data_IF_187836478017
#
_entry.id   IF_187836478017
#
_cell.length_a   1.000
_cell.length_b   1.000
_cell.length_c   1.000
_cell.angle_alpha   90.00
_cell.angle_beta   90.00
_cell.angle_gamma   90.00
#
_symmetry.space_group_name_H-M   'P 1'
#
loop_
_entity.id
_entity.type
_entity.pdbx_description
1 polymer ?
#
# COMPACT_ATOMS: atom_id res chain seq x y z
N UNK A 1 21.67 6.82 20.09
CA UNK A 1 22.31 7.86 20.56
C UNK A 1 23.55 7.87 19.74
N UNK A 2 24.46 6.78 19.81
CA UNK A 2 26.14 7.05 19.21
C UNK A 2 26.02 7.81 18.03
N UNK A 3 25.47 6.82 17.16
CA UNK A 3 25.29 6.90 15.34
C UNK A 3 24.99 8.40 14.98
N UNK A 4 23.78 8.90 15.66
CA UNK A 4 23.40 10.53 16.03
C UNK A 4 24.73 11.44 16.70
N UNK A 5 25.23 11.14 17.35
CA UNK A 5 26.45 12.23 17.61
C UNK A 5 27.38 11.97 17.05
N UNK A 6 27.96 10.84 16.41
CA UNK A 6 28.95 10.86 15.43
C UNK A 6 27.90 11.38 13.83
N UNK A 7 27.06 11.30 13.47
CA UNK A 7 26.06 12.31 12.54
C UNK A 7 26.48 13.76 12.46
N UNK A 8 26.39 14.59 14.00
CA UNK A 8 26.65 15.78 14.47
C UNK A 8 27.70 15.94 14.39
N UNK A 9 28.75 15.32 14.69
CA UNK A 9 30.60 16.15 14.66
C UNK A 9 30.50 17.27 13.23
N UNK A 10 30.13 16.87 11.94
CA UNK A 10 30.78 17.60 10.65
C UNK A 10 29.81 19.24 11.07
N UNK A 11 28.90 19.22 11.85
CA UNK A 11 27.65 20.16 12.64
C UNK A 11 28.00 20.98 13.85
N UNK A 12 29.15 20.64 13.98
CA UNK A 12 29.65 21.83 15.60
C UNK A 12 29.87 22.95 15.08
N UNK A 13 30.16 23.62 14.24
CA UNK A 13 30.11 24.75 13.66
C UNK A 13 29.12 25.68 13.09
N UNK A 14 27.91 24.49 13.59
CA UNK A 14 26.38 25.01 13.00
C UNK A 14 25.71 25.42 14.36
N UNK A 15 25.37 26.73 14.22
CA UNK A 15 24.90 27.48 15.32
C UNK A 15 23.27 26.84 15.64
N UNK A 16 23.38 25.66 16.49
CA UNK A 16 21.64 25.68 16.81
C UNK A 16 20.84 26.64 17.29
N UNK A 17 19.61 26.69 16.29
CA UNK A 17 18.41 27.42 16.48
C UNK A 17 17.29 26.57 16.91
N UNK A 18 16.60 27.11 17.79
CA UNK A 18 15.23 26.72 18.32
C UNK A 18 14.67 26.13 17.31
N UNK A 19 13.90 24.59 17.25
CA UNK A 19 13.15 24.27 16.41
C UNK A 19 11.73 24.87 16.14
N UNK A 20 11.63 25.31 14.88
CA UNK A 20 10.38 26.21 14.43
C UNK A 20 9.30 25.08 14.09
N UNK A 21 8.02 25.19 14.31
CA UNK A 21 6.80 24.59 14.10
C UNK A 21 6.98 23.94 12.53
N UNK A 22 6.44 22.52 12.45
CA UNK A 22 6.44 22.33 10.97
C UNK A 22 6.25 22.90 9.83
N UNK A 23 5.17 24.09 9.83
CA UNK A 23 4.83 24.89 8.59
C UNK A 23 5.79 25.57 8.35
N UNK A 24 6.53 26.33 9.61
CA UNK A 24 7.91 27.08 9.30
C UNK A 24 9.08 26.70 9.13
N UNK A 25 9.33 25.39 9.31
CA UNK A 25 10.36 24.46 8.84
C UNK A 25 10.25 24.55 6.97
N UNK A 26 8.98 24.04 6.75
CA UNK A 26 8.76 23.92 5.36
C UNK A 26 8.69 25.45 4.96
N UNK A 27 8.71 26.23 5.13
CA UNK A 27 8.79 27.79 4.41
C UNK A 27 10.50 28.32 4.42
N UNK A 28 11.16 27.28 5.40
CA UNK A 28 12.50 27.44 5.55
C UNK A 28 13.13 26.86 4.33
N UNK A 29 12.70 25.98 4.45
CA UNK A 29 13.01 24.82 3.53
C UNK A 29 12.83 24.79 2.03
N UNK A 30 11.96 25.43 1.33
CA UNK A 30 11.62 25.95 0.06
C UNK A 30 12.55 26.24 -1.29
N UNK A 31 13.93 26.26 -0.53
CA UNK A 31 14.93 26.94 -1.06
C UNK A 31 16.24 26.02 -1.37
N UNK A 32 15.98 24.88 -0.03
CA UNK A 32 16.48 23.99 0.02
C UNK A 32 17.38 22.85 -1.22
N UNK A 33 18.67 22.49 -1.76
CA UNK A 33 18.46 20.96 -2.85
C UNK A 33 17.91 20.28 -2.90
N UNK A 34 17.61 19.70 -3.98
CA UNK A 34 16.69 18.92 -3.83
C UNK A 34 17.03 17.27 -3.15
N UNK A 35 18.28 17.16 -3.11
CA UNK A 35 18.76 16.30 -2.42
C UNK A 35 18.83 16.01 -0.82
N UNK A 36 18.66 16.89 -0.41
CA UNK A 36 17.90 17.59 1.39
C UNK A 36 16.71 17.27 1.07
N UNK A 37 15.86 17.31 0.07
CA UNK A 37 14.59 16.85 0.42
C UNK A 37 13.96 16.12 1.28
N UNK A 38 14.52 14.58 1.26
CA UNK A 38 14.23 13.56 1.79
C UNK A 38 14.39 13.65 3.55
N UNK A 39 15.60 14.14 4.07
CA UNK A 39 15.63 14.67 5.53
C UNK A 39 14.94 15.43 5.85
N UNK A 40 14.57 16.64 4.83
CA UNK A 40 13.83 17.81 5.31
C UNK A 40 12.34 17.41 5.90
N UNK A 41 12.06 16.03 4.59
CA UNK A 41 10.59 15.72 5.16
C UNK A 41 10.63 14.31 6.04
N UNK A 42 11.43 14.07 6.16
CA UNK A 42 11.48 13.30 7.55
C UNK A 42 11.79 14.48 8.76
N UNK A 43 12.41 14.87 8.96
CA UNK A 43 12.41 16.22 9.99
C UNK A 43 11.07 17.07 10.00
N UNK A 44 10.28 17.06 9.26
CA UNK A 44 8.93 17.61 9.15
C UNK A 44 7.82 16.57 10.19
N UNK A 45 7.95 15.59 9.21
CA UNK A 45 7.35 14.25 9.84
C UNK A 45 7.26 13.86 11.39
N UNK A 46 8.61 14.10 11.80
CA UNK A 46 9.31 13.93 13.54
C UNK A 46 8.52 14.92 14.18
N UNK A 47 8.71 16.69 12.90
CA UNK A 47 7.98 17.19 14.15
C UNK A 47 6.72 17.29 14.24
N UNK A 48 5.82 17.00 13.48
CA UNK A 48 4.16 16.89 13.46
C UNK A 48 4.09 15.76 14.89
N UNK A 49 3.98 14.61 13.97
CA UNK A 49 4.55 13.90 15.10
C UNK A 49 4.70 13.20 16.25
N UNK A 50 6.08 14.37 16.73
CA UNK A 50 6.51 14.34 18.07
C UNK A 50 5.76 15.53 18.83
N UNK A 51 5.06 16.50 18.86
CA UNK A 51 4.01 17.75 18.87
C UNK A 51 4.68 18.52 19.91
N UNK A 52 6.26 18.46 19.50
CA UNK A 52 7.18 19.72 20.22
C UNK A 52 6.65 21.10 19.97
N UNK A 53 5.80 21.03 20.88
CA UNK A 53 5.50 22.42 21.49
C UNK A 53 6.96 22.73 22.37
N UNK A 54 7.91 23.09 22.19
CA UNK A 54 9.76 23.73 22.84
C UNK A 54 9.39 23.77 24.09
N UNK A 55 8.29 23.52 25.10
CA UNK A 55 7.86 24.12 26.27
C UNK A 55 7.97 23.10 27.47
N UNK A 56 7.96 21.42 27.01
CA UNK A 56 7.91 20.05 28.02
C UNK A 56 9.36 19.41 27.89
N UNK A 57 9.74 19.74 28.91
CA UNK A 57 11.53 19.28 29.37
C UNK A 57 11.34 17.45 29.27
N UNK A 58 9.95 16.82 29.23
CA UNK A 58 9.81 15.11 29.48
C UNK A 58 8.95 14.31 28.74
N UNK A 59 8.27 15.25 27.84
CA UNK A 59 7.42 14.90 26.46
C UNK A 59 9.02 13.61 26.13
N UNK A 60 8.13 11.80 26.25
CA UNK A 60 8.94 11.12 25.04
C UNK A 60 8.31 11.48 23.95
N UNK A 61 9.20 11.56 23.20
CA UNK A 61 8.95 11.93 21.63
C UNK A 61 8.26 10.59 21.17
N UNK A 62 6.79 10.35 20.93
CA UNK A 62 6.02 9.66 20.66
C UNK A 62 5.45 9.60 19.42
N UNK A 63 6.27 9.07 18.07
CA UNK A 63 5.60 9.32 16.85
C UNK A 63 4.27 8.13 16.39
N UNK A 64 3.02 8.76 16.57
CA UNK A 64 2.15 8.22 16.29
C UNK A 64 2.27 7.91 14.60
N UNK A 65 2.03 6.85 14.18
CA UNK A 65 2.13 6.63 12.71
C UNK A 65 0.66 5.94 12.33
N UNK A 66 0.13 6.03 11.33
CA UNK A 66 -0.96 5.32 10.65
C UNK A 66 -0.30 4.33 10.14
N UNK A 67 0.17 3.32 10.23
CA UNK A 67 0.92 2.24 9.48
C UNK A 67 -0.50 1.32 8.42
N UNK A 68 -1.37 1.57 8.69
CA UNK A 68 -2.53 0.92 7.64
C UNK A 68 -2.32 1.98 6.42
N UNK A 69 -2.53 3.36 6.84
CA UNK A 69 -2.07 4.02 5.54
C UNK A 69 -1.13 4.00 5.14
N UNK A 70 0.43 3.96 5.56
CA UNK A 70 1.89 4.05 5.09
C UNK A 70 1.72 2.69 4.22
N UNK A 71 1.29 1.51 4.64
CA UNK A 71 1.36 0.19 4.08
C UNK A 71 0.45 0.35 2.68
N UNK A 72 -0.41 0.86 2.71
CA UNK A 72 -1.29 1.02 1.83
C UNK A 72 -0.75 1.82 0.56
N UNK A 73 -0.29 2.76 1.02
CA UNK A 73 0.54 3.71 -0.25
C UNK A 73 1.75 3.19 -0.85
N UNK A 74 2.33 2.75 0.17
CA UNK A 74 3.54 1.03 0.06
C UNK A 74 3.12 0.57 -1.05
N UNK A 75 2.23 -0.54 -0.96
CA UNK A 75 1.30 -1.42 -1.94
C UNK A 75 1.16 -0.44 -3.18
N UNK A 76 0.14 0.10 -3.24
CA UNK A 76 -0.42 1.11 -4.48
C UNK A 76 0.64 1.78 -5.18
N UNK A 77 1.67 2.54 -4.45
CA UNK A 77 2.65 2.87 -5.03
C UNK A 77 3.86 1.41 -6.45
N UNK A 78 3.76 0.61 -5.45
CA UNK A 78 4.68 -0.32 -6.05
C UNK A 78 3.39 -1.20 -7.36
N UNK A 79 2.53 -1.31 -7.34
CA UNK A 79 1.12 -1.66 -8.00
C UNK A 79 1.51 -0.33 -9.21
N UNK A 80 1.58 0.20 -9.06
CA UNK A 80 1.20 2.09 -10.17
C UNK A 80 2.76 1.63 -10.86
N UNK A 81 3.91 1.61 -10.02
CA UNK A 81 5.01 1.28 -10.67
C UNK A 81 5.61 0.26 -11.63
N UNK A 82 4.67 -0.46 -11.38
CA UNK A 82 4.44 -2.14 -12.02
C UNK A 82 4.14 -1.70 -13.39
N UNK A 83 2.88 -0.85 -13.76
CA UNK A 83 2.34 -0.81 -14.32
C UNK A 83 2.79 0.87 -15.81
N UNK A 84 3.82 1.68 -14.71
CA UNK A 84 3.77 2.79 -15.59
C UNK A 84 4.23 2.65 -16.91
N UNK A 85 4.85 1.42 -17.71
CA UNK A 85 5.10 1.53 -18.63
C UNK A 85 4.41 1.27 -19.68
N UNK A 86 2.78 0.68 -19.09
CA UNK A 86 1.65 -0.12 -19.93
C UNK A 86 0.74 1.05 -20.62
N UNK A 87 0.73 1.38 -21.95
CA UNK A 87 -0.32 2.13 -22.68
C UNK A 87 -1.37 1.55 -22.29
N UNK A 88 -1.88 0.16 -22.82
CA UNK A 88 -3.21 -1.21 -22.17
C UNK A 88 -3.79 -0.99 -20.76
N UNK A 89 -2.96 -0.36 -19.86
CA UNK A 89 -3.00 -0.46 -18.76
C UNK A 89 -3.54 0.49 -17.92
N UNK A 90 -4.68 0.90 -17.04
CA UNK A 90 -4.69 1.80 -16.42
C UNK A 90 -4.67 1.33 -14.89
N UNK A 91 -4.36 2.31 -13.97
CA UNK A 91 -4.20 2.02 -12.42
C UNK A 91 -5.03 3.11 -11.52
N UNK A 92 -6.21 2.82 -11.48
CA UNK A 92 -6.73 3.65 -10.52
C UNK A 92 -6.51 3.53 -8.73
N UNK A 93 -6.17 4.89 -8.19
CA UNK A 93 -5.66 4.76 -6.93
C UNK A 93 -7.31 4.60 -6.38
N UNK A 94 -7.56 4.40 -5.24
CA UNK A 94 -8.65 4.31 -4.04
C UNK A 94 -10.10 4.99 -4.98
N UNK A 95 -10.48 4.63 -6.12
CA UNK A 95 -11.69 4.75 -6.98
C UNK A 95 -12.71 4.46 -6.28
N UNK A 96 -13.51 5.50 -5.87
CA UNK A 96 -15.23 5.57 -5.21
C UNK A 96 -15.91 5.19 -6.20
N UNK A 97 -17.08 4.25 -5.96
CA UNK A 97 -18.27 3.54 -7.01
C UNK A 97 -18.91 3.63 -6.13
N UNK A 98 -20.42 4.16 -6.70
CA UNK A 98 -21.86 4.28 -6.33
C UNK A 98 -22.51 3.18 -6.73
N UNK A 99 -23.00 1.71 -6.11
CA UNK A 99 -23.47 0.84 -6.29
C UNK A 99 -25.06 0.48 -5.84
N UNK A 100 -25.38 1.64 -5.13
CA UNK A 100 -27.15 1.31 -5.48
C UNK A 100 -27.37 2.03 -6.17
N UNK A 101 -29.19 1.64 -6.78
CA UNK A 101 -29.65 2.76 -7.30
C UNK A 101 -30.09 4.07 -6.28
N UNK A 102 -30.52 4.99 -6.99
CA UNK A 102 -30.90 6.42 -6.22
C UNK A 102 -32.19 6.15 -5.85
N UNK A 103 -32.70 6.10 -4.60
CA UNK A 103 -33.83 6.02 -3.95
C UNK A 103 -34.27 7.21 -2.90
N UNK A 104 -34.78 8.25 -3.40
CA UNK A 104 -35.29 9.24 -2.77
C UNK A 104 -33.98 9.47 -1.85
N UNK A 105 -34.43 9.99 -0.33
CA UNK A 105 -33.32 10.21 0.43
C UNK A 105 -32.34 9.28 1.27
N UNK A 106 -32.16 8.05 0.55
CA UNK A 106 -31.54 7.27 0.99
C UNK A 106 -29.52 7.01 0.60
N UNK A 107 -29.15 7.09 1.62
CA UNK A 107 -27.54 7.17 1.08
C UNK A 107 -26.99 6.00 0.39
N UNK A 108 -26.36 6.50 0.08
CA UNK A 108 -25.38 5.25 -1.48
C UNK A 108 -24.72 4.94 -0.58
N UNK A 109 -24.81 3.40 -1.22
CA UNK A 109 -23.52 2.18 -0.84
C UNK A 109 -22.17 2.73 -1.41
N UNK A 110 -21.19 2.72 -1.04
CA UNK A 110 -20.15 3.06 -1.92
C UNK A 110 -19.13 1.96 -2.03
N UNK A 111 -18.42 1.69 -2.79
CA UNK A 111 -17.37 0.56 -2.61
C UNK A 111 -15.99 1.20 -3.20
N UNK A 112 -14.89 1.03 -2.38
CA UNK A 112 -13.42 1.59 -2.22
C UNK A 112 -12.54 1.17 -2.52
N UNK A 113 -12.18 0.39 -3.33
CA UNK A 113 -10.49 -0.74 -3.33
C UNK A 113 -9.89 -0.01 -3.14
N UNK A 114 -7.89 -0.06 -2.66
CA UNK A 114 -7.16 0.86 -2.44
C UNK A 114 -6.78 0.98 -4.19
N UNK A 115 -6.99 -0.35 -4.96
CA UNK A 115 -6.21 -0.26 -6.20
C UNK A 115 -7.04 -1.15 -7.40
N UNK A 116 -7.33 -0.44 -8.04
CA UNK A 116 -8.19 -1.20 -9.36
C UNK A 116 -7.22 -1.35 -10.55
N UNK A 117 -7.21 -2.19 -11.08
CA UNK A 117 -5.96 -2.30 -12.40
C UNK A 117 -7.55 -2.27 -13.18
N UNK A 118 -6.97 -2.09 -14.95
CA UNK A 118 -8.22 -2.03 -15.71
C UNK A 118 -6.43 -2.23 -17.16
N UNK A 119 -7.22 -3.12 -17.66
CA UNK A 119 -6.83 -3.28 -19.25
C UNK A 119 -7.47 -3.05 -20.15
N UNK A 120 -7.08 -2.24 -21.06
CA UNK A 120 -7.92 -1.50 -22.00
C UNK A 120 -9.75 -1.14 -21.74
N UNK A 121 -9.68 -0.49 -20.43
CA UNK A 121 -10.73 -0.24 -20.00
C UNK A 121 -11.46 -1.19 -19.13
N UNK A 122 -11.20 -2.12 -18.93
CA UNK A 122 -11.87 -3.75 -18.74
C UNK A 122 -11.06 -3.50 -17.07
N UNK A 123 -12.00 -3.66 -16.04
CA UNK A 123 -11.51 -4.00 -14.89
C UNK A 123 -10.62 -5.74 -15.05
N UNK A 124 -9.59 -5.54 -14.63
CA UNK A 124 -8.93 -7.11 -14.35
C UNK A 124 -8.54 -7.73 -12.91
N UNK A 125 -8.02 -6.55 -12.08
CA UNK A 125 -7.42 -6.94 -10.51
C UNK A 125 -7.83 -5.74 -10.07
N UNK A 126 -8.54 -6.40 -8.52
CA UNK A 126 -8.46 -5.10 -7.47
C UNK A 126 -7.57 -5.60 -6.65
N UNK A 127 -6.94 -4.87 -5.71
CA UNK A 127 -5.67 -4.88 -5.00
C UNK A 127 -6.63 -4.12 -3.33
N UNK A 128 -6.25 -4.85 -2.55
CA UNK A 128 -6.46 -3.93 -1.04
C UNK A 128 -5.69 -4.87 -0.25
N UNK A 129 -4.70 -3.68 0.64
CA UNK A 129 -3.87 -3.96 1.58
C UNK A 129 -4.17 -3.63 2.64
N UNK A 130 -3.80 -4.47 3.55
CA UNK A 130 -4.36 -4.21 4.77
C UNK A 130 -2.98 -4.51 6.08
N UNK A 131 -2.74 -3.93 6.72
CA UNK A 131 -1.86 -3.74 7.42
C UNK A 131 -2.29 -4.14 9.03
N UNK A 132 -2.30 -5.99 9.27
CA UNK A 132 -2.32 -6.86 10.17
C UNK A 132 -1.57 -8.06 10.09
N UNK A 133 -1.64 -8.82 10.87
CA UNK A 133 -1.05 -10.19 10.86
C UNK A 133 -2.33 -10.46 10.75
N UNK A 134 -2.61 -11.90 10.16
CA UNK A 134 -3.52 -12.76 10.05
C UNK A 134 -3.21 -14.13 11.02
N UNK A 135 -4.03 -13.94 12.10
CA UNK A 135 -3.86 -14.71 13.61
C UNK A 135 -4.12 -16.35 13.30
N UNK A 136 -3.00 -17.41 12.84
CA UNK A 136 -3.13 -18.68 12.50
C UNK A 136 -3.49 -19.41 11.82
N UNK A 137 -4.13 -18.19 10.95
CA UNK A 137 -4.32 -18.68 9.24
C UNK A 137 -4.19 -17.36 8.37
N UNK A 138 -4.01 -17.57 7.23
CA UNK A 138 -3.51 -16.39 6.25
C UNK A 138 -4.99 -15.41 5.81
N UNK A 139 -6.30 -16.49 6.41
CA UNK A 139 -7.29 -15.73 6.02
C UNK A 139 -7.98 -15.29 6.94
N UNK A 140 -8.13 -13.85 6.79
CA UNK A 140 -9.14 -12.96 7.82
C UNK A 140 -10.29 -12.85 7.50
N UNK A 141 -11.58 -13.32 7.82
CA UNK A 141 -13.03 -13.68 7.04
C UNK A 141 -13.41 -12.15 6.39
N UNK A 142 -13.56 -10.99 7.48
CA UNK A 142 -14.30 -10.00 6.69
C UNK A 142 -13.52 -8.95 5.90
N UNK A 143 -11.73 -9.32 5.51
CA UNK A 143 -11.39 -8.68 4.29
C UNK A 143 -11.68 -9.73 2.96
N UNK A 144 -11.85 -10.99 3.16
CA UNK A 144 -12.34 -11.67 1.98
C UNK A 144 -13.52 -11.65 1.58
N UNK A 145 -14.87 -11.11 2.89
CA UNK A 145 -16.27 -10.69 2.28
C UNK A 145 -16.02 -9.54 1.37
N UNK A 146 -14.95 -8.19 1.87
CA UNK A 146 -14.84 -6.93 1.41
C UNK A 146 -14.59 -7.05 0.14
N UNK A 147 -13.06 -7.51 -0.31
CA UNK A 147 -12.75 -7.86 -1.87
C UNK A 147 -13.79 -8.98 -2.29
N UNK A 148 -14.85 -9.61 -2.26
CA UNK A 148 -15.11 -10.35 -3.04
C UNK A 148 -16.54 -9.71 -3.41
N UNK A 149 -17.17 -8.58 -2.29
CA UNK A 149 -18.33 -7.80 -2.87
C UNK A 149 -17.44 -6.53 -4.03
N UNK A 150 -16.06 -6.11 -3.95
CA UNK A 150 -15.56 -5.51 -4.79
C UNK A 150 -15.53 -6.42 -6.66
N UNK A 151 -15.11 -7.65 -6.18
CA UNK A 151 -15.17 -8.41 -7.24
C UNK A 151 -16.68 -8.62 -7.93
N UNK A 152 -17.47 -8.78 -7.02
CA UNK A 152 -18.90 -9.44 -7.98
C UNK A 152 -19.11 -7.80 -8.32
N UNK A 153 -18.85 -6.69 -7.65
CA UNK A 153 -19.58 -5.27 -7.84
C UNK A 153 -18.96 -4.56 -9.30
N UNK A 154 -17.53 -4.89 -9.46
CA UNK A 154 -16.85 -4.16 -10.36
C UNK A 154 -16.30 -5.10 -11.94
N UNK A 155 -16.99 -6.99 -11.56
CA UNK A 155 -17.06 -7.80 -12.19
C UNK A 155 -15.55 -8.23 -12.59
N UNK A 156 -14.49 -8.14 -11.67
CA UNK A 156 -13.42 -8.23 -11.49
C UNK A 156 -13.18 -9.56 -11.21
N UNK A 157 -12.11 -10.28 -12.15
CA UNK A 157 -12.43 -12.01 -11.75
C UNK A 157 -11.05 -12.00 -10.77
N UNK A 158 -9.77 -11.57 -10.66
CA UNK A 158 -9.10 -11.53 -10.01
C UNK A 158 -8.98 -10.98 -8.38
N UNK A 159 -8.78 -10.68 -7.59
CA UNK A 159 -8.63 -10.34 -6.36
C UNK A 159 -7.59 -11.02 -5.90
N UNK A 160 -6.47 -9.50 -4.83
CA UNK A 160 -5.20 -9.75 -4.37
C UNK A 160 -5.45 -8.80 -2.65
N UNK A 161 -5.65 -9.93 -2.10
CA UNK A 161 -5.10 -9.39 -0.52
C UNK A 161 -3.82 -9.00 -0.59
N UNK A 162 -3.33 -8.34 0.27
CA UNK A 162 -2.00 -7.62 0.38
C UNK A 162 -1.76 -7.30 1.95
N UNK A 163 -1.17 -8.69 2.53
CA UNK A 163 -0.36 -8.32 3.90
C UNK A 163 1.01 -8.10 4.42
N UNK A 164 1.07 -7.39 5.45
CA UNK A 164 2.87 -7.19 6.03
C UNK A 164 3.37 -8.63 6.13
N UNK A 165 4.46 -8.92 6.04
CA UNK A 165 5.37 -9.79 6.25
C UNK A 165 6.40 -9.92 6.73
N UNK A 166 7.44 -10.76 7.31
CA UNK A 166 8.94 -11.04 6.98
C UNK A 166 9.19 -11.64 5.72
N UNK A 167 8.43 -12.15 4.93
CA UNK A 167 8.88 -13.03 3.81
C UNK A 167 8.15 -13.01 3.28
N UNK A 168 8.07 -13.23 1.90
CA UNK A 168 6.57 -13.67 0.69
C UNK A 168 6.44 -14.81 0.67
N UNK A 169 4.81 -14.62 0.74
CA UNK A 169 4.17 -15.92 0.58
C UNK A 169 3.13 -15.80 -0.24
N UNK A 170 2.57 -16.85 -1.20
CA UNK A 170 1.46 -16.34 -1.72
C UNK A 170 0.09 -17.49 -1.62
N UNK A 171 -0.97 -17.37 -1.16
CA UNK A 171 -2.28 -18.40 -1.52
C UNK A 171 -2.67 -18.08 -2.36
N UNK A 172 -3.17 -18.85 -3.31
CA UNK A 172 -4.50 -19.11 -4.20
C UNK A 172 -5.68 -19.38 -4.00
N UNK A 173 -6.69 -19.09 -3.71
CA UNK A 173 -8.33 -19.36 -3.48
C UNK A 173 -9.04 -19.46 -4.78
N UNK A 174 -9.52 -20.40 -5.51
CA UNK A 174 -10.50 -20.20 -6.34
C UNK A 174 -11.73 -20.48 -6.43
N UNK A 175 -12.79 -19.58 -6.39
CA UNK A 175 -14.19 -19.78 -5.82
C UNK A 175 -15.26 -21.15 -6.69
N UNK A 176 -15.60 -22.31 -6.14
CA UNK A 176 -16.56 -23.09 -6.36
C UNK A 176 -17.78 -22.46 -7.15
N UNK A 177 -17.98 -21.38 -6.82
CA UNK A 177 -19.39 -20.84 -7.90
C UNK A 177 -19.29 -19.65 -8.47
N UNK A 178 -18.16 -19.23 -8.57
CA UNK A 178 -18.00 -17.46 -8.77
C UNK A 178 -16.62 -17.76 -9.72
N UNK A 179 -16.64 -17.48 -11.31
CA UNK A 179 -15.16 -17.12 -11.65
C UNK A 179 -14.34 -15.98 -11.15
N UNK A 180 -14.13 -16.29 -9.79
CA UNK A 180 -13.41 -15.12 -8.69
C UNK A 180 -11.86 -16.16 -8.30
N UNK A 181 -10.91 -15.35 -8.93
CA UNK A 181 -9.78 -15.65 -8.06
C UNK A 181 -9.26 -14.98 -6.85
N UNK A 182 -8.73 -15.26 -5.69
CA UNK A 182 -8.94 -14.59 -4.83
C UNK A 182 -7.22 -15.14 -4.18
N UNK A 183 -6.33 -14.22 -4.58
CA UNK A 183 -4.93 -14.38 -3.90
C UNK A 183 -4.53 -13.72 -3.04
N UNK A 184 -3.74 -14.34 -1.41
CA UNK A 184 -3.82 -13.52 -0.47
C UNK A 184 -2.50 -13.63 -0.35
N UNK A 185 -1.56 -12.56 -0.56
CA UNK A 185 0.07 -12.04 -0.40
C UNK A 185 0.67 -11.61 1.20
N UNK A 186 1.50 -12.30 1.41
CA UNK A 186 2.37 -11.95 2.58
C UNK A 186 3.03 -11.15 1.78
N UNK A 187 3.88 -9.61 1.84
CA UNK A 187 4.62 -8.99 1.20
C UNK A 187 5.49 -9.04 2.47
N UNK A 188 7.01 -9.04 1.45
CA UNK A 188 8.13 -9.18 3.03
C UNK A 188 8.38 -7.27 3.31
N UNK A 189 8.05 -6.47 4.22
CA UNK A 189 7.98 -5.59 4.94
C UNK A 189 9.33 -5.21 5.97
N UNK A 190 9.88 -6.42 6.18
CA UNK A 190 11.18 -6.41 7.15
C UNK A 190 12.33 -6.78 6.50
N UNK A 191 13.64 -6.35 7.73
CA UNK A 191 14.72 -6.34 6.75
C UNK A 191 15.64 -5.28 6.05
N UNK A 192 16.63 -5.71 5.33
CA UNK A 192 16.98 -4.79 4.57
C UNK A 192 15.83 -3.64 3.32
N UNK A 193 16.23 -2.76 3.16
CA UNK A 193 15.55 -1.66 2.56
C UNK A 193 15.28 -2.94 0.54
N UNK A 194 16.47 -3.16 -0.06
CA UNK A 194 16.67 -3.52 -1.49
C UNK A 194 16.09 -4.87 -1.34
N UNK A 195 16.17 -5.34 0.01
CA UNK A 195 14.92 -6.99 0.20
C UNK A 195 13.27 -6.88 -0.16
N UNK A 196 12.93 -5.24 0.78
CA UNK A 196 11.60 -4.93 0.89
C UNK A 196 11.37 -4.35 -0.30
N UNK A 197 12.06 -3.15 -1.30
CA UNK A 197 11.55 -3.25 -3.16
C UNK A 197 11.67 -4.46 -3.61
N UNK A 198 12.85 -5.46 -3.52
CA UNK A 198 12.79 -6.50 -4.62
C UNK A 198 11.12 -7.34 -4.35
N UNK A 199 10.76 -7.70 -3.35
CA UNK A 199 9.84 -7.59 -3.07
C UNK A 199 8.77 -7.10 -3.31
N UNK A 200 8.28 -5.82 -3.71
CA UNK A 200 7.63 -5.00 -3.83
C UNK A 200 7.45 -5.03 -5.57
N UNK A 201 8.31 -5.41 -6.36
CA UNK A 201 8.69 -5.39 -7.72
C UNK A 201 8.33 -7.03 -7.89
N UNK A 202 8.42 -7.75 -7.22
CA UNK A 202 8.22 -9.00 -7.34
C UNK A 202 6.11 -9.17 -7.55
N UNK A 203 5.71 -8.89 -6.15
CA UNK A 203 4.02 -8.42 -5.88
C UNK A 203 4.24 -7.62 -7.57
N UNK A 204 4.52 -6.43 -7.92
CA UNK A 204 3.89 -5.83 -9.32
C UNK A 204 4.37 -6.97 -10.60
N UNK A 205 5.54 -7.62 -10.51
CA UNK A 205 5.40 -8.21 -11.81
C UNK A 205 4.49 -9.40 -11.89
N UNK A 206 4.20 -9.94 -11.10
CA UNK A 206 3.16 -10.80 -10.28
C UNK A 206 1.55 -10.89 -10.78
N UNK A 207 1.31 -9.12 -11.13
CA UNK A 207 -0.19 -9.00 -11.03
C UNK A 207 0.16 -8.51 -12.16
N UNK A 208 0.53 -8.49 -13.26
CA UNK A 208 1.20 -8.20 -14.72
C UNK A 208 0.32 -9.64 -15.18
N UNK A 209 0.61 -10.92 -14.66
CA UNK A 209 0.22 -11.98 -15.41
C UNK A 209 -1.61 -12.22 -15.58
N UNK A 210 -1.91 -12.54 -16.78
CA UNK A 210 -3.17 -12.69 -16.77
C UNK A 210 -3.87 -13.45 -15.74
N UNK A 211 -5.59 -13.86 -14.97
CA UNK A 211 -6.02 -14.58 -14.60
C UNK A 211 -5.79 -15.81 -15.13
N UNK A 212 -5.31 -16.88 -14.50
CA UNK A 212 -5.75 -18.29 -15.51
C UNK A 212 -7.39 -18.61 -15.66
N UNK A 213 -7.72 -18.74 -17.19
CA UNK A 213 -8.85 -19.26 -17.56
C UNK A 213 -9.44 -20.25 -17.20
N UNK A 214 -10.63 -20.63 -15.98
CA UNK A 214 -10.73 -21.61 -15.65
C UNK A 214 -11.39 -22.69 -16.31
N UNK A 215 -11.59 -22.21 -17.54
CA UNK A 215 -12.11 -23.35 -19.29
C UNK A 215 -11.23 -23.65 -19.54
N UNK A 216 -9.63 -23.16 -19.31
CA UNK A 216 -8.26 -24.25 -19.77
C UNK A 216 -8.11 -25.92 -19.35
N UNK A 217 -8.33 -26.31 -18.12
CA UNK A 217 -7.63 -26.87 -17.38
C UNK A 217 -8.38 -28.35 -17.10
N UNK A 218 -9.10 -28.17 -18.55
CA UNK A 218 -10.06 -29.82 -18.68
C UNK A 218 -9.84 -30.65 -20.05
N UNK A 219 -8.58 -30.37 -21.04
CA UNK A 219 -9.09 -31.11 -21.61
C UNK A 219 -7.37 -31.84 -21.98
N UNK A 220 -6.90 -32.41 -21.08
CA UNK A 220 -5.33 -32.56 -21.19
C UNK A 220 -5.41 -33.85 -20.35
N UNK A 221 -6.28 -34.56 -19.19
CA UNK A 221 -6.55 -35.55 -18.87
C UNK A 221 -7.65 -36.74 -19.25
N UNK A 222 -7.52 -36.80 -20.47
CA UNK A 222 -8.27 -38.10 -21.00
C UNK A 222 -7.20 -38.25 -22.59
N UNK A 223 -6.12 -38.73 -22.18
CA UNK A 223 -4.95 -39.52 -23.16
C UNK A 223 -4.09 -40.19 -22.86
N UNK A 224 -3.93 -41.09 -21.76
CA UNK A 224 -3.39 -42.01 -21.51
C UNK A 224 -3.45 -43.35 -20.88
#
# INVERSE_FOLDING_TARGET
RAALRQALEPFTAVSLVPLPPADRLAALSAGSPPEYQPLLDLCRLLLDGLGLDGTSPRSQPAFLVDLERVFERYVTTGVTQAFATSDLVEVEVQPTYVVNQPAGKQPNIHLRPDVLVRHRGRPQVVVDAKWKKPPGSPLVTADLYQILAYCTTLQVRRAVLVYPGRRDRVWKYRLARAPIEVQLRRLRVHGPAEACRESLQRLGKALRRPAVDPRRGTEEASSD
#
